data_IF_634517322062
#
_entry.id   IF_634517322062
#
_cell.length_a   1.000
_cell.length_b   1.000
_cell.length_c   1.000
_cell.angle_alpha   90.00
_cell.angle_beta   90.00
_cell.angle_gamma   90.00
#
_symmetry.space_group_name_H-M   'P 1'
#
loop_
_entity.id
_entity.type
_entity.pdbx_description
1 polymer ?
#
# COMPACT_ATOMS: atom_id res chain seq x y z
N UNK A 1 -2.93 -20.53 -32.93
CA UNK A 1 -2.99 -19.61 -31.82
C UNK A 1 -4.06 -20.03 -30.40
N UNK A 2 -3.19 -19.98 -29.57
CA UNK A 2 -4.07 -20.67 -28.39
C UNK A 2 -4.91 -19.22 -27.27
N UNK A 3 -4.33 -18.10 -27.71
CA UNK A 3 -4.73 -16.81 -27.00
C UNK A 3 -5.93 -16.76 -28.13
N UNK A 4 -6.84 -17.13 -29.18
CA UNK A 4 -8.46 -17.19 -29.27
C UNK A 4 -9.10 -17.89 -29.00
N UNK A 5 -8.89 -19.14 -27.93
CA UNK A 5 -9.81 -19.44 -27.08
C UNK A 5 -10.27 -18.75 -26.15
N UNK A 6 -12.10 -19.16 -26.62
CA UNK A 6 -12.83 -18.36 -25.81
C UNK A 6 -12.26 -19.47 -23.40
N UNK A 7 -12.20 -18.18 -22.88
CA UNK A 7 -11.56 -18.68 -21.83
C UNK A 7 -10.47 -18.61 -21.43
N UNK A 8 -9.05 -18.53 -22.27
CA UNK A 8 -8.25 -18.31 -22.26
C UNK A 8 -7.46 -17.44 -21.40
N UNK A 9 -8.51 -16.13 -21.60
CA UNK A 9 -7.83 -15.05 -20.77
C UNK A 9 -8.56 -15.44 -19.22
N UNK A 10 -9.35 -15.93 -18.77
CA UNK A 10 -9.29 -16.57 -17.63
C UNK A 10 -8.22 -17.04 -17.17
N UNK A 11 -7.86 -18.59 -17.53
CA UNK A 11 -6.55 -19.06 -16.96
C UNK A 11 -5.19 -18.31 -17.04
N UNK A 12 -5.19 -17.38 -18.24
CA UNK A 12 -4.08 -16.25 -18.13
C UNK A 12 -3.92 -15.83 -16.82
N UNK A 13 -5.12 -14.99 -16.37
CA UNK A 13 -5.45 -14.34 -15.59
C UNK A 13 -5.30 -15.23 -13.96
N UNK A 14 -5.57 -16.10 -13.84
CA UNK A 14 -5.26 -17.19 -12.65
C UNK A 14 -4.08 -17.92 -12.58
N UNK A 15 -3.15 -17.95 -13.83
CA UNK A 15 -1.59 -18.32 -14.09
C UNK A 15 -1.05 -17.35 -12.85
N UNK A 16 -1.39 -15.76 -13.87
CA UNK A 16 -0.27 -14.23 -13.75
C UNK A 16 -0.47 -14.33 -12.31
N UNK A 17 -1.65 -14.56 -11.33
CA UNK A 17 -1.43 -14.59 -9.95
C UNK A 17 -1.29 -15.83 -8.91
N UNK A 18 -0.88 -17.13 -9.79
CA UNK A 18 -0.99 -18.37 -9.00
C UNK A 18 0.61 -18.31 -8.75
N UNK A 19 1.16 -18.38 -10.41
CA UNK A 19 2.58 -18.83 -10.19
C UNK A 19 3.90 -17.77 -10.28
N UNK A 20 4.58 -17.98 -9.62
CA UNK A 20 6.13 -16.48 -9.88
C UNK A 20 6.35 -16.96 -11.23
N UNK A 21 6.55 -15.75 -12.24
CA UNK A 21 7.35 -16.04 -12.92
C UNK A 21 8.93 -16.27 -13.34
N UNK A 22 9.59 -16.16 -12.41
CA UNK A 22 10.56 -16.80 -12.43
C UNK A 22 11.20 -17.33 -11.23
N UNK A 23 11.20 -18.52 -11.05
CA UNK A 23 11.60 -19.13 -9.72
C UNK A 23 13.42 -18.84 -9.54
N UNK A 24 13.72 -17.64 -9.39
CA UNK A 24 14.74 -17.17 -9.37
C UNK A 24 15.10 -16.25 -8.29
N UNK A 25 15.91 -16.05 -7.65
CA UNK A 25 16.32 -14.77 -6.31
C UNK A 25 16.03 -13.23 -6.99
N UNK A 26 15.44 -12.58 -6.19
CA UNK A 26 15.70 -10.97 -6.90
C UNK A 26 16.96 -10.05 -6.90
N UNK A 27 17.69 -10.29 -8.37
CA UNK A 27 19.32 -9.52 -8.30
C UNK A 27 18.75 -8.54 -9.08
N UNK A 28 19.84 -7.53 -8.55
CA UNK A 28 20.24 -6.05 -8.67
C UNK A 28 21.39 -5.65 -9.80
N UNK A 29 21.87 -6.63 -9.97
CA UNK A 29 23.14 -6.96 -10.75
C UNK A 29 22.96 -5.74 -12.28
N UNK A 30 22.65 -6.59 -12.98
CA UNK A 30 21.52 -6.26 -14.28
C UNK A 30 20.82 -5.10 -14.40
N UNK A 31 20.17 -4.59 -12.84
CA UNK A 31 19.15 -3.20 -13.11
C UNK A 31 19.56 -2.59 -11.96
N UNK A 32 19.60 -2.02 -11.52
CA UNK A 32 19.44 -1.09 -9.85
C UNK A 32 18.48 -1.24 -9.76
N UNK A 33 17.23 -0.81 -10.26
CA UNK A 33 15.92 -1.02 -10.02
C UNK A 33 14.98 -2.33 -10.50
N UNK A 34 14.51 -2.88 -9.76
CA UNK A 34 13.85 -3.70 -9.80
C UNK A 34 11.95 -3.08 -9.81
N UNK A 35 11.06 -3.85 -11.04
CA UNK A 35 9.23 -3.11 -10.60
C UNK A 35 8.99 -4.64 -10.43
N UNK A 36 7.87 -4.30 -8.90
CA UNK A 36 7.40 -5.38 -7.92
C UNK A 36 6.29 -5.15 -8.39
N UNK A 37 5.10 -5.83 -7.46
CA UNK A 37 3.62 -5.67 -7.04
C UNK A 37 3.56 -6.33 -5.52
N UNK A 38 2.96 -6.03 -4.82
CA UNK A 38 2.82 -6.49 -3.44
C UNK A 38 1.80 -6.96 -2.83
N UNK A 39 1.35 -8.25 -3.12
CA UNK A 39 -0.38 -8.94 -3.19
C UNK A 39 -0.61 -8.84 -1.68
N UNK A 40 -1.06 -8.46 -0.80
CA UNK A 40 -1.54 -8.99 0.56
C UNK A 40 -2.30 -10.38 0.65
N UNK A 41 -1.20 -10.92 1.31
CA UNK A 41 -1.40 -12.34 2.22
C UNK A 41 -2.01 -12.46 3.54
N UNK A 42 -1.79 -11.82 4.88
CA UNK A 42 -2.19 -11.44 5.83
C UNK A 42 -3.80 -11.50 5.66
N UNK A 43 -4.77 -12.20 6.69
CA UNK A 43 -6.36 -11.97 7.20
C UNK A 43 -6.43 -10.60 6.64
N UNK A 44 -7.60 -10.29 6.24
CA UNK A 44 -7.76 -9.18 5.58
C UNK A 44 -9.32 -9.02 5.78
N UNK A 45 -9.35 -9.39 7.26
CA UNK A 45 -11.05 -9.06 7.63
C UNK A 45 -11.56 -7.59 7.41
N UNK A 46 -12.60 -7.65 6.20
CA UNK A 46 -13.38 -6.42 5.97
C UNK A 46 -12.67 -5.13 5.46
N UNK A 47 -12.28 -5.62 4.26
CA UNK A 47 -11.12 -4.77 3.84
C UNK A 47 -11.77 -4.50 2.86
N UNK A 48 -11.66 -3.10 1.79
CA UNK A 48 -12.54 -2.35 1.39
C UNK A 48 -13.52 -2.96 0.41
N UNK A 49 -13.56 -4.39 -0.22
CA UNK A 49 -14.34 -5.52 -1.45
C UNK A 49 -15.57 -6.18 -0.20
N UNK A 50 -15.68 -6.25 1.23
CA UNK A 50 -16.10 -6.28 2.62
C UNK A 50 -17.73 -6.76 1.98
N UNK A 51 -18.16 -5.49 1.91
CA UNK A 51 -19.68 -4.86 1.80
C UNK A 51 -20.42 -5.99 0.39
N UNK A 52 -19.44 -6.65 -0.30
CA UNK A 52 -19.65 -7.13 -1.29
C UNK A 52 -20.36 -8.93 -0.98
N UNK A 53 -19.68 -9.11 -0.11
CA UNK A 53 -19.13 -10.34 0.55
C UNK A 53 -20.89 -11.16 0.51
N UNK A 54 -20.94 -12.19 -0.34
CA UNK A 54 -22.41 -12.67 -0.24
C UNK A 54 -23.41 -12.03 -1.15
N UNK A 55 -22.61 -11.27 -1.83
CA UNK A 55 -23.64 -10.44 -3.19
C UNK A 55 -24.37 -11.82 -4.13
N UNK A 56 -25.13 -11.43 -4.66
CA UNK A 56 -25.48 -12.11 -6.03
C UNK A 56 -25.09 -12.00 -6.86
N UNK A 57 -24.19 -10.91 -7.43
CA UNK A 57 -22.98 -10.22 -8.22
C UNK A 57 -22.06 -11.75 -8.31
N UNK A 58 -21.95 -12.54 -9.34
CA UNK A 58 -20.78 -13.27 -9.47
C UNK A 58 -19.25 -13.18 -9.59
N UNK A 59 -19.49 -11.58 -9.94
CA UNK A 59 -17.69 -11.30 -9.65
C UNK A 59 -17.19 -10.86 -7.68
N UNK A 60 -18.16 -11.44 -7.12
CA UNK A 60 -17.97 -11.11 -5.58
C UNK A 60 -18.49 -13.00 -5.04
N UNK A 61 -18.49 -14.08 -5.63
CA UNK A 61 -18.81 -15.30 -5.23
C UNK A 61 -17.36 -15.79 -5.09
N UNK A 62 -16.17 -15.19 -5.17
CA UNK A 62 -15.00 -15.76 -4.81
C UNK A 62 -14.09 -14.19 -4.48
N UNK A 63 -13.39 -15.00 -3.41
CA UNK A 63 -12.46 -13.95 -2.20
C UNK A 63 -11.23 -13.19 -3.57
N UNK A 64 -11.59 -11.64 -3.18
CA UNK A 64 -10.84 -10.81 -3.82
C UNK A 64 -9.24 -10.86 -3.30
N UNK A 65 -8.32 -10.29 -3.76
CA UNK A 65 -7.05 -10.45 -4.50
C UNK A 65 -6.72 -8.73 -3.85
N UNK A 66 -6.16 -8.85 -2.92
CA UNK A 66 -5.60 -7.43 -2.63
C UNK A 66 -4.14 -7.30 -2.92
N UNK A 67 -3.81 -5.88 -3.09
CA UNK A 67 -2.59 -5.43 -3.09
C UNK A 67 -2.21 -3.92 -3.21
N UNK A 68 -0.84 -3.73 -2.42
CA UNK A 68 -0.32 -2.72 -1.66
C UNK A 68 -0.36 -1.40 -3.04
N UNK A 69 -1.14 -0.56 -3.02
CA UNK A 69 -0.57 0.77 -4.41
C UNK A 69 -0.91 2.13 -3.86
N UNK A 70 -0.66 2.69 -4.23
CA UNK A 70 -1.08 4.33 -4.14
C UNK A 70 -2.56 4.78 -4.96
N UNK A 71 -2.96 5.84 -4.42
CA UNK A 71 -3.61 6.91 -5.44
C UNK A 71 -2.46 7.26 -5.70
N UNK A 72 -2.47 7.83 -7.00
CA UNK A 72 -2.11 8.96 -7.89
C UNK A 72 -2.78 10.29 -7.44
N UNK A 73 -2.13 11.24 -7.44
CA UNK A 73 -3.16 12.36 -7.24
C UNK A 73 -4.32 12.79 -6.23
N UNK A 74 -4.80 11.50 -4.92
CA UNK A 74 -5.48 11.67 -4.16
C UNK A 74 -5.04 11.69 -2.79
N UNK A 75 -5.83 12.14 -1.50
CA UNK A 75 -5.62 11.80 -0.18
C UNK A 75 -5.85 10.26 0.47
N UNK A 76 -5.79 10.01 1.20
CA UNK A 76 -6.62 8.97 2.24
C UNK A 76 -7.49 10.19 3.00
N UNK A 77 -7.58 9.93 4.43
CA UNK A 77 -8.32 10.78 5.14
C UNK A 77 -9.25 9.75 6.32
N UNK A 78 -7.60 9.48 7.38
CA UNK A 78 -8.20 8.51 8.32
C UNK A 78 -9.87 8.92 9.22
N UNK A 79 -10.90 8.27 9.10
CA UNK A 79 -11.87 7.85 10.48
C UNK A 79 -12.42 6.95 11.07
N UNK A 80 -12.28 7.71 11.85
CA UNK A 80 -13.12 7.33 13.34
C UNK A 80 -14.17 6.10 13.20
N UNK A 81 -13.99 4.89 12.68
CA UNK A 81 -14.90 3.71 12.46
C UNK A 81 -14.85 2.83 14.19
N UNK A 82 -16.30 2.54 14.19
CA UNK A 82 -16.86 1.71 15.39
C UNK A 82 -17.42 0.20 14.86
N UNK A 83 -17.35 -0.58 15.77
CA UNK A 83 -18.21 -2.01 15.81
C UNK A 83 -19.35 -1.70 15.88
N UNK A 84 -21.04 -2.34 15.57
CA UNK A 84 -22.10 -2.32 15.27
C UNK A 84 -22.30 -3.23 16.60
N UNK A 85 -21.32 -4.33 16.82
CA UNK A 85 -21.46 -5.59 17.70
C UNK A 85 -20.04 -5.00 18.38
N UNK A 86 -19.60 -4.56 20.05
CA UNK A 86 -18.04 -4.25 19.98
C UNK A 86 -17.48 -5.71 20.50
N UNK A 87 -18.59 -6.95 21.13
CA UNK A 87 -18.32 -7.76 21.47
C UNK A 87 -18.06 -9.16 20.67
N UNK A 88 -17.89 -8.47 19.04
CA UNK A 88 -17.70 -9.35 17.69
C UNK A 88 -16.62 -8.62 17.77
N UNK A 89 -15.19 -9.38 17.67
CA UNK A 89 -14.04 -8.81 17.11
C UNK A 89 -13.46 -8.43 15.61
N UNK A 90 -14.31 -9.13 14.61
CA UNK A 90 -14.23 -9.06 13.47
C UNK A 90 -15.66 -9.10 12.63
N UNK A 91 -16.38 -7.78 13.81
CA UNK A 91 -18.07 -8.15 13.85
C UNK A 91 -18.02 -6.91 12.66
N UNK A 92 -19.52 -5.88 12.03
CA UNK A 92 -19.10 -5.68 11.09
C UNK A 92 -19.26 -3.89 11.60
N UNK A 93 -18.78 -3.28 10.60
CA UNK A 93 -18.14 -1.85 10.88
C UNK A 93 -19.42 -0.92 10.64
N UNK A 94 -20.13 0.39 11.71
CA UNK A 94 -20.91 1.06 11.72
C UNK A 94 -20.72 2.47 10.98
N UNK A 95 -21.09 2.57 9.80
CA UNK A 95 -21.19 3.66 9.19
C UNK A 95 -21.64 4.90 9.96
N UNK A 96 -20.60 5.97 9.43
CA UNK A 96 -20.87 7.40 9.85
C UNK A 96 -21.88 8.07 9.77
N UNK A 97 -23.18 8.49 10.74
CA UNK A 97 -24.17 8.98 10.48
C UNK A 97 -24.22 10.39 10.41
N UNK A 98 -23.32 10.64 10.86
CA UNK A 98 -23.08 12.07 10.79
C UNK A 98 -21.59 13.00 9.72
N UNK A 99 -21.25 14.20 9.50
CA UNK A 99 -20.30 14.66 9.27
C UNK A 99 -18.91 13.85 9.72
N UNK A 100 -18.19 12.89 8.88
CA UNK A 100 -17.23 12.12 9.61
C UNK A 100 -15.90 12.79 10.04
N UNK A 101 -15.93 12.39 11.15
CA UNK A 101 -14.66 13.70 11.83
C UNK A 101 -13.02 12.54 11.69
N UNK A 102 -12.21 13.20 10.96
CA UNK A 102 -10.65 13.12 10.92
C UNK A 102 -10.05 12.52 12.19
N UNK A 103 -9.69 11.50 12.39
CA UNK A 103 -8.67 10.92 13.24
C UNK A 103 -7.32 11.55 13.36
N UNK A 104 -6.83 12.05 13.12
CA UNK A 104 -5.27 12.42 12.93
C UNK A 104 -5.24 14.05 12.57
N UNK A 105 -4.57 14.81 12.57
CA UNK A 105 -4.20 15.82 11.87
C UNK A 105 -2.86 15.77 11.52
N UNK A 106 -2.13 16.08 9.90
CA UNK A 106 -3.18 16.57 9.28
C UNK A 106 -4.13 15.36 8.74
N UNK A 107 -5.61 15.78 8.63
CA UNK A 107 -6.54 15.03 8.45
C UNK A 107 -6.67 14.79 7.14
N UNK A 108 -5.46 14.95 6.56
CA UNK A 108 -5.45 14.39 4.83
C UNK A 108 -4.29 14.50 4.29
N UNK A 109 -3.60 13.06 3.79
CA UNK A 109 -2.09 13.13 3.67
C UNK A 109 -2.35 11.88 2.32
N UNK A 110 -1.59 11.77 1.26
CA UNK A 110 -1.17 11.19 0.43
C UNK A 110 -0.54 9.86 0.80
N UNK A 111 -1.24 8.59 0.78
CA UNK A 111 -0.37 7.41 1.50
C UNK A 111 -0.61 6.26 0.78
N UNK A 112 0.01 5.48 0.98
CA UNK A 112 -0.10 4.01 0.73
C UNK A 112 -1.66 3.51 0.94
N UNK A 113 -2.38 2.73 -0.15
CA UNK A 113 -3.53 2.24 -0.08
C UNK A 113 -3.54 0.56 -0.59
N UNK A 114 -4.27 0.12 0.20
CA UNK A 114 -4.54 -1.37 -0.06
C UNK A 114 -5.85 -1.94 -0.97
N UNK A 115 -6.07 -2.02 -1.89
CA UNK A 115 -7.11 -2.24 -3.51
C UNK A 115 -6.96 -4.25 -3.52
N UNK A 116 -8.83 -3.61 -3.13
CA UNK A 116 -9.52 -4.68 -3.26
C UNK A 116 -9.88 -5.11 -5.11
N UNK A 117 -9.14 -6.47 -5.85
CA UNK A 117 -10.40 -6.42 -6.78
C UNK A 117 -10.64 -7.94 -7.40
N UNK A 118 -11.94 -8.31 -7.35
CA UNK A 118 -13.01 -9.23 -7.52
C UNK A 118 -13.13 -10.26 -8.42
N UNK A 119 -13.28 -10.99 -8.39
CA UNK A 119 -12.96 -12.41 -9.49
C UNK A 119 -11.73 -12.07 -10.72
N UNK A 120 -10.59 -11.42 -9.75
CA UNK A 120 -9.52 -11.11 -11.08
C UNK A 120 -9.61 -10.48 -12.35
N UNK A 121 -10.61 -9.15 -11.76
CA UNK A 121 -10.57 -8.30 -12.27
C UNK A 121 -10.46 -7.25 -12.04
N UNK A 122 -10.06 -6.38 -13.27
CA UNK A 122 -9.69 -4.49 -12.62
C UNK A 122 -10.53 -3.70 -13.44
N UNK A 123 -11.23 -3.03 -12.87
CA UNK A 123 -12.58 -2.61 -13.51
C UNK A 123 -13.22 -3.87 -14.28
N UNK A 124 -13.94 -3.77 -15.36
CA UNK A 124 -14.55 -5.06 -16.13
C UNK A 124 -13.83 -5.92 -16.66
N UNK A 125 -12.44 -5.67 -17.26
CA UNK A 125 -11.44 -6.57 -17.58
C UNK A 125 -10.52 -7.35 -16.35
N UNK A 126 -10.48 -9.01 -16.91
CA UNK A 126 -10.00 -9.29 -16.75
C UNK A 126 -7.97 -9.13 -16.18
N UNK A 127 -7.46 -9.92 -15.19
CA UNK A 127 -5.88 -9.23 -15.18
C UNK A 127 -5.00 -9.47 -16.29
N UNK A 128 -4.29 -8.43 -16.82
CA UNK A 128 -3.50 -8.76 -18.00
C UNK A 128 -4.20 -8.80 -19.47
N UNK A 129 -5.31 -8.38 -19.28
CA UNK A 129 -6.31 -8.42 -20.77
C UNK A 129 -6.19 -7.10 -21.51
N UNK A 130 -5.61 -6.22 -20.46
CA UNK A 130 -6.03 -4.19 -20.92
C UNK A 130 -5.14 -3.72 -19.95
N UNK A 131 -4.59 -3.01 -20.49
CA UNK A 131 -3.34 -1.94 -19.79
C UNK A 131 -4.48 -0.97 -18.67
N UNK A 132 -4.42 -1.34 -17.34
CA UNK A 132 -5.55 -0.36 -16.75
C UNK A 132 -4.37 0.33 -15.73
N UNK A 133 -4.89 1.88 -15.68
CA UNK A 133 -3.97 2.64 -14.71
C UNK A 133 -3.95 2.31 -13.48
N UNK A 134 -5.62 2.09 -12.79
CA UNK A 134 -5.14 1.32 -11.09
C UNK A 134 -4.69 0.48 -11.10
N UNK A 135 -4.87 -0.35 -11.79
CA UNK A 135 -3.57 -1.78 -11.50
C UNK A 135 -2.35 -1.47 -11.62
N UNK A 136 -1.71 -0.61 -12.52
CA UNK A 136 -0.54 0.10 -12.35
C UNK A 136 -0.17 1.08 -11.40
N UNK A 137 -1.31 1.40 -10.55
CA UNK A 137 -0.86 2.03 -9.16
C UNK A 137 -0.23 0.85 -8.11
N UNK A 138 -0.18 0.28 -8.37
CA UNK A 138 -0.45 -1.41 -7.74
C UNK A 138 1.03 -1.73 -7.79
N UNK A 139 2.06 -1.28 -8.81
CA UNK A 139 3.26 -1.47 -9.31
C UNK A 139 4.82 -0.35 -8.49
N UNK A 140 5.47 -1.24 -7.63
CA UNK A 140 6.60 -0.09 -7.01
C UNK A 140 8.31 -0.44 -7.93
N UNK A 141 8.57 0.12 -7.30
CA UNK A 141 9.94 0.58 -8.08
C UNK A 141 10.83 0.41 -6.31
N UNK A 142 11.47 -0.46 -6.39
CA UNK A 142 12.69 -0.96 -5.75
C UNK A 142 14.12 -1.23 -6.00
N UNK A 143 14.53 -0.26 -5.14
CA UNK A 143 16.31 -0.21 -5.50
C UNK A 143 16.89 -0.72 -4.23
N UNK A 144 17.89 -1.34 -4.06
CA UNK A 144 18.63 -1.56 -3.26
C UNK A 144 20.10 -0.90 -3.10
N UNK A 145 20.42 -0.43 -2.85
CA UNK A 145 21.51 0.77 -2.83
C UNK A 145 22.88 -0.15 -1.97
N UNK A 146 23.13 -1.25 -1.76
CA UNK A 146 23.83 -1.95 -0.66
C UNK A 146 23.82 -3.57 -1.26
N UNK A 147 22.85 -3.84 -1.07
CA UNK A 147 22.81 -5.68 -1.79
C UNK A 147 22.51 -5.79 -3.81
N UNK A 148 23.88 -6.73 -3.95
CA UNK A 148 23.49 -7.21 -4.99
C UNK A 148 22.25 -8.01 -5.75
N UNK A 149 21.69 -8.81 -4.43
CA UNK A 149 20.54 -9.67 -4.69
C UNK A 149 19.38 -9.14 -2.95
N UNK A 150 18.35 -9.43 -3.30
CA UNK A 150 17.07 -9.10 -2.16
C UNK A 150 17.42 -9.93 -1.41
N UNK A 151 17.56 -9.97 0.02
CA UNK A 151 17.76 -10.58 0.95
C UNK A 151 17.00 -9.72 1.95
N UNK A 152 16.55 -11.40 2.89
CA UNK A 152 16.26 -10.58 4.71
C UNK A 152 17.16 -9.43 5.13
N UNK A 153 16.41 -8.82 5.59
CA UNK A 153 16.62 -7.18 6.29
C UNK A 153 17.52 -6.48 5.07
N UNK A 154 17.42 -6.45 3.71
CA UNK A 154 17.90 -5.85 2.33
C UNK A 154 17.47 -4.42 2.48
N UNK A 155 17.98 -3.25 2.75
CA UNK A 155 17.68 -2.02 2.91
C UNK A 155 17.16 -1.29 1.54
N UNK A 156 16.25 -1.19 0.99
CA UNK A 156 15.86 -0.58 0.07
C UNK A 156 15.16 0.35 0.18
N UNK A 157 14.85 1.05 -1.10
CA UNK A 157 14.21 2.52 -1.54
C UNK A 157 12.89 2.13 -2.08
N UNK A 158 11.64 2.37 -1.68
CA UNK A 158 10.54 2.25 -2.22
C UNK A 158 9.99 3.65 -3.06
N UNK A 159 9.43 3.50 -4.36
CA UNK A 159 9.06 4.62 -4.92
C UNK A 159 7.77 3.90 -6.44
N UNK A 160 7.24 5.40 -6.73
CA UNK A 160 5.81 4.84 -7.62
C UNK A 160 6.86 4.77 -8.97
N UNK A 161 6.04 4.40 -9.55
CA UNK A 161 6.72 4.09 -11.16
C UNK A 161 6.10 5.09 -12.29
N UNK A 162 6.78 6.01 -12.39
CA UNK A 162 6.92 6.68 -13.04
C UNK A 162 6.02 6.59 -14.25
N UNK A 163 4.66 7.17 -14.83
CA UNK A 163 4.19 6.66 -16.03
C UNK A 163 5.07 7.49 -17.05
N UNK A 164 5.48 6.35 -17.94
CA UNK A 164 6.39 6.54 -19.31
C UNK A 164 5.13 7.22 -20.46
N UNK A 165 5.14 8.20 -20.37
CA UNK A 165 4.45 9.11 -21.43
C UNK A 165 4.93 8.92 -23.20
N UNK A 166 4.41 7.51 -23.46
CA UNK A 166 4.07 7.09 -24.72
C UNK A 166 3.59 8.14 -25.38
N UNK A 167 2.58 8.53 -24.93
CA UNK A 167 1.54 9.48 -25.91
C UNK A 167 2.18 10.73 -26.24
N UNK A 168 2.30 10.85 -27.55
CA UNK A 168 2.21 12.42 -27.83
C UNK A 168 1.94 13.28 -27.60
N UNK A 169 2.36 14.33 -26.75
CA UNK A 169 1.85 15.58 -25.91
C UNK A 169 0.52 15.95 -26.90
N UNK A 170 -0.71 15.86 -26.68
CA UNK A 170 -2.01 16.05 -27.25
C UNK A 170 -1.61 17.82 -27.48
N UNK A 171 -1.18 18.14 -28.88
CA UNK A 171 -1.23 19.53 -28.61
C UNK A 171 -2.93 20.24 -29.15
N UNK A 172 -3.41 20.22 -27.89
CA UNK A 172 -4.84 20.76 -28.18
C UNK A 172 -4.93 22.16 -28.14
N UNK A 173 -4.46 22.60 -29.55
CA UNK A 173 -4.50 24.06 -29.55
C UNK A 173 -6.04 24.79 -30.23
N UNK A 174 -6.89 25.10 -29.73
CA UNK A 174 -8.09 26.06 -30.53
C UNK A 174 -6.98 27.38 -31.28
N UNK A 175 -7.84 26.95 -32.85
CA UNK A 175 -6.65 28.16 -33.46
C UNK A 175 -7.23 29.23 -33.12
N UNK A 176 -7.34 30.45 -32.07
CA UNK A 176 -7.13 31.42 -31.55
C UNK A 176 -6.30 32.45 -30.60
N UNK A 177 -5.32 31.70 -29.90
CA UNK A 177 -4.63 32.61 -29.01
C UNK A 177 -3.41 31.73 -29.17
N UNK A 178 -2.24 32.31 -29.76
CA UNK A 178 -0.64 32.28 -29.41
C UNK A 178 -0.07 31.99 -28.35
N UNK A 179 -0.31 31.21 -27.87
CA UNK A 179 0.64 30.59 -26.68
C UNK A 179 0.63 29.23 -26.60
N UNK A 180 1.62 28.14 -27.15
CA UNK A 180 1.66 26.78 -26.23
C UNK A 180 1.81 26.49 -25.17
N UNK A 181 0.55 26.06 -24.93
CA UNK A 181 0.45 25.70 -23.21
C UNK A 181 1.18 24.38 -23.22
N UNK A 182 2.43 24.37 -23.39
CA UNK A 182 2.86 22.81 -22.65
C UNK A 182 2.73 22.57 -21.46
N UNK A 183 2.06 21.52 -21.20
CA UNK A 183 1.31 20.82 -20.15
C UNK A 183 2.52 20.00 -20.02
N UNK A 184 4.07 20.35 -18.90
CA UNK A 184 5.17 19.43 -18.95
C UNK A 184 4.22 18.62 -17.22
N UNK A 185 3.15 18.40 -17.09
CA UNK A 185 3.01 17.28 -16.21
C UNK A 185 4.38 16.22 -16.39
N UNK A 186 5.60 16.64 -16.01
CA UNK A 186 6.80 15.43 -15.59
C UNK A 186 6.36 14.21 -14.52
N UNK A 187 6.37 13.42 -14.89
CA UNK A 187 5.90 12.29 -13.79
C UNK A 187 6.49 12.25 -12.33
N UNK A 188 5.41 12.66 -11.92
CA UNK A 188 6.11 12.88 -10.36
C UNK A 188 6.60 11.29 -9.49
N UNK A 189 8.16 11.24 -9.50
CA UNK A 189 7.89 10.10 -8.65
C UNK A 189 7.86 10.28 -7.57
N UNK A 190 7.38 9.55 -6.40
CA UNK A 190 6.90 9.84 -4.93
C UNK A 190 7.82 8.88 -4.84
N UNK A 191 8.02 8.99 -3.01
CA UNK A 191 8.64 7.52 -2.23
C UNK A 191 7.91 7.47 -1.32
N UNK A 192 7.83 6.04 -1.03
CA UNK A 192 7.43 5.59 -0.20
C UNK A 192 8.04 6.11 1.38
N UNK A 193 7.23 7.21 2.24
CA UNK A 193 7.95 7.00 3.43
C UNK A 193 7.29 7.57 5.10
N UNK A 194 7.63 8.05 5.73
CA UNK A 194 6.59 7.69 7.17
C UNK A 194 7.01 9.42 7.72
N UNK A 195 5.83 9.53 8.14
CA UNK A 195 6.08 10.63 9.49
C UNK A 195 4.84 10.07 10.54
N UNK A 196 5.26 11.17 11.77
CA UNK A 196 4.40 11.57 12.37
C UNK A 196 3.55 12.22 13.02
N UNK A 197 2.63 11.89 13.09
CA UNK A 197 1.34 13.05 13.25
C UNK A 197 0.89 13.90 14.42
N UNK A 198 0.43 14.77 15.14
CA UNK A 198 0.23 15.64 15.42
C UNK A 198 -0.25 14.71 17.28
N UNK A 199 -1.01 13.52 16.89
CA UNK A 199 -1.11 12.78 17.84
C UNK A 199 -0.14 11.80 18.27
N UNK A 200 0.89 11.58 17.41
CA UNK A 200 1.64 11.18 18.11
C UNK A 200 2.22 9.52 17.10
N UNK A 201 0.61 9.28 16.22
CA UNK A 201 0.33 8.17 15.84
C UNK A 201 1.44 8.02 14.66
N UNK A 202 2.70 6.88 14.10
CA UNK A 202 3.43 7.13 12.91
C UNK A 202 2.72 6.49 11.72
N UNK A 203 3.01 7.10 10.38
CA UNK A 203 1.58 6.52 9.47
C UNK A 203 2.72 6.28 8.34
N UNK A 204 2.47 5.38 7.24
CA UNK A 204 3.33 5.15 6.08
C UNK A 204 2.59 6.30 5.27
N UNK A 205 3.59 7.68 3.76
CA UNK A 205 2.96 8.38 3.16
C UNK A 205 3.80 8.17 1.91
N UNK A 206 3.23 9.40 0.87
CA UNK A 206 4.08 9.74 -0.26
C UNK A 206 4.23 10.94 -0.53
N UNK A 207 5.42 10.59 -0.67
CA UNK A 207 6.55 12.08 -0.64
C UNK A 207 6.83 12.16 -2.37
N UNK A 208 7.00 13.84 -2.49
CA UNK A 208 7.56 13.97 -3.90
C UNK A 208 9.47 14.64 -3.40
N UNK A 209 9.15 14.74 -2.33
CA UNK A 209 10.50 15.08 -1.62
C UNK A 209 11.92 14.15 -2.19
N UNK A 210 12.75 15.11 -2.54
CA UNK A 210 14.26 14.60 -2.99
C UNK A 210 14.51 13.43 -2.15
N UNK A 211 14.12 13.82 -0.57
CA UNK A 211 14.47 12.97 0.72
C UNK A 211 13.56 11.63 0.23
N UNK A 212 14.35 10.56 0.41
CA UNK A 212 14.05 9.18 0.39
C UNK A 212 13.96 8.47 1.42
N UNK A 213 12.84 7.37 2.27
CA UNK A 213 13.68 6.86 3.41
C UNK A 213 13.65 5.56 2.76
N UNK A 214 14.48 4.53 3.64
CA UNK A 214 14.72 2.97 4.07
C UNK A 214 13.85 2.45 4.46
N UNK A 215 13.43 1.46 3.94
CA UNK A 215 12.82 0.56 4.27
C UNK A 215 13.98 -0.97 4.19
N UNK A 216 13.21 -1.52 5.02
CA UNK A 216 14.11 -3.66 5.46
C UNK A 216 12.88 -4.16 4.52
N UNK A 217 13.54 -5.04 3.86
CA UNK A 217 12.45 -6.20 3.46
C UNK A 217 12.76 -7.65 4.35
N UNK A 218 11.62 -7.88 4.99
CA UNK A 218 11.59 -8.98 6.08
C UNK A 218 11.21 -10.34 5.74
N UNK A 219 12.03 -11.41 5.23
CA UNK A 219 10.73 -12.33 4.58
C UNK A 219 10.83 -13.37 5.80
N UNK A 220 9.83 -13.45 5.50
CA UNK A 220 8.73 -14.41 6.35
C UNK A 220 9.22 -16.04 6.53
N UNK A 221 9.71 -16.17 7.88
CA UNK A 221 10.27 -17.13 8.28
C UNK A 221 12.08 -17.53 8.71
N UNK A 222 12.80 -16.15 8.54
CA UNK A 222 13.75 -15.79 8.26
C UNK A 222 14.57 -15.17 9.86
N UNK A 223 15.43 -15.72 10.29
CA UNK A 223 16.01 -14.95 11.53
C UNK A 223 16.86 -14.24 11.42
N UNK A 224 16.68 -13.10 12.54
CA UNK A 224 17.44 -11.81 12.18
C UNK A 224 19.07 -11.93 11.98
N UNK A 225 19.80 -11.21 11.01
CA UNK A 225 21.30 -11.81 10.67
C UNK A 225 21.57 -12.73 9.56
N UNK A 226 20.58 -13.70 9.48
CA UNK A 226 20.49 -14.60 8.04
C UNK A 226 20.52 -13.83 6.62
N UNK A 227 21.43 -13.98 5.87
CA UNK A 227 21.11 -13.45 4.64
C UNK A 227 20.25 -14.46 3.44
N UNK A 228 19.04 -14.39 3.86
CA UNK A 228 17.97 -15.49 3.04
C UNK A 228 17.95 -14.94 1.65
N UNK A 229 18.13 -14.90 0.66
CA UNK A 229 18.21 -14.97 -0.45
C UNK A 229 16.32 -14.75 -0.74
N UNK A 230 15.57 -13.55 -1.58
CA UNK A 230 14.30 -13.45 -1.80
C UNK A 230 13.82 -13.81 -3.01
N UNK A 231 13.19 -14.69 -3.49
CA UNK A 231 12.69 -15.14 -4.78
C UNK A 231 10.69 -14.62 -4.92
N UNK A 232 10.84 -14.19 -6.49
CA UNK A 232 9.68 -14.44 -6.58
C UNK A 232 8.72 -15.13 -6.15
N UNK A 233 7.24 -14.69 -5.44
CA UNK A 233 6.58 -15.33 -4.64
C UNK A 233 6.52 -15.27 -3.12
N UNK A 234 8.02 -15.24 -2.76
CA UNK A 234 8.31 -15.07 -1.01
C UNK A 234 7.13 -13.98 -0.28
N UNK A 235 6.95 -14.57 0.64
CA UNK A 235 6.16 -13.65 1.85
C UNK A 235 7.50 -13.18 2.79
N UNK A 236 6.88 -11.39 2.66
CA UNK A 236 8.02 -10.36 3.09
C UNK A 236 7.06 -9.87 3.98
N UNK A 237 7.50 -8.61 5.15
CA UNK A 237 6.81 -7.79 5.53
C UNK A 237 8.05 -6.46 5.27
N UNK A 238 7.36 -5.39 5.27
CA UNK A 238 8.06 -3.90 5.36
C UNK A 238 8.16 -3.74 6.53
N UNK A 239 9.47 -2.94 7.21
CA UNK A 239 9.92 -2.19 8.24
C UNK A 239 10.32 -1.12 8.11
N UNK A 240 10.75 0.02 8.88
CA UNK A 240 10.75 0.94 8.82
C UNK A 240 11.65 1.42 10.08
N UNK A 241 12.96 1.23 9.66
CA UNK A 241 14.49 1.55 11.03
C UNK A 241 14.70 3.10 11.29
N UNK A 242 15.14 3.56 12.79
CA UNK A 242 15.46 5.16 12.67
C UNK A 242 16.89 4.82 12.36
N UNK A 243 17.57 4.55 12.52
CA UNK A 243 18.86 4.42 12.18
C UNK A 243 19.76 3.62 11.19
N UNK A 244 18.74 3.44 10.20
CA UNK A 244 18.57 3.47 8.31
C UNK A 244 18.30 4.87 7.76
N UNK A 245 18.05 6.28 8.65
CA UNK A 245 17.52 6.82 8.01
C UNK A 245 18.27 8.07 8.49
N UNK A 246 18.87 8.35 6.58
CA UNK A 246 19.80 9.70 6.76
C UNK A 246 19.04 10.94 6.67
N UNK A 247 18.25 10.93 6.21
CA UNK A 247 17.11 12.49 6.37
C UNK A 247 16.16 12.73 7.31
N UNK A 248 15.97 11.20 8.35
CA UNK A 248 15.25 11.34 9.62
C UNK A 248 13.53 11.64 9.04
N UNK A 249 12.79 11.81 9.72
CA UNK A 249 11.16 12.01 9.80
C UNK A 249 10.45 13.20 9.96
N UNK A 250 9.42 13.44 9.58
CA UNK A 250 8.69 14.53 9.87
C UNK A 250 7.82 14.35 11.42
N UNK A 251 8.16 14.63 12.45
CA UNK A 251 6.89 14.59 13.81
C UNK A 251 6.26 15.96 13.77
N UNK A 252 5.09 16.26 14.31
CA UNK A 252 4.12 17.13 13.77
C UNK A 252 3.55 17.04 15.55
N UNK A 253 3.92 16.26 16.50
CA UNK A 253 3.10 15.96 17.85
C UNK A 253 3.53 17.34 18.54
N UNK A 254 4.61 18.75 17.94
CA UNK A 254 4.96 19.72 18.39
C UNK A 254 4.57 21.26 17.55
N UNK A 255 4.26 20.72 16.38
CA UNK A 255 4.49 21.98 15.28
C UNK A 255 3.43 21.48 14.49
N UNK A 256 3.15 22.37 13.62
CA UNK A 256 2.08 22.44 12.60
C UNK A 256 2.77 21.98 11.02
N UNK A 257 4.12 21.88 11.14
CA UNK A 257 4.97 22.29 10.11
C UNK A 257 5.77 20.94 10.03
N UNK A 258 6.14 20.44 11.37
CA UNK A 258 6.66 18.75 11.21
C UNK A 258 8.47 19.03 11.54
N UNK A 259 8.67 19.05 12.74
CA UNK A 259 9.87 19.29 12.94
C UNK A 259 10.62 17.74 12.50
N UNK A 260 11.64 17.81 11.42
CA UNK A 260 12.42 16.90 11.59
C UNK A 260 13.54 16.21 13.06
N UNK A 261 13.36 14.93 12.83
CA UNK A 261 14.09 14.38 13.43
C UNK A 261 14.54 13.02 13.15
N UNK A 262 15.73 12.60 13.46
CA UNK A 262 16.72 11.52 13.56
C UNK A 262 16.66 10.29 14.37
N UNK A 263 16.12 10.52 15.00
CA UNK A 263 16.64 9.27 16.20
C UNK A 263 14.39 8.90 16.87
N UNK A 264 14.14 8.14 17.68
CA UNK A 264 13.60 7.48 18.24
C UNK A 264 12.49 8.63 19.04
N UNK A 265 11.34 8.81 19.20
CA UNK A 265 11.00 9.62 20.14
C UNK A 265 10.93 8.78 21.72
N UNK A 266 11.38 10.10 22.46
CA UNK A 266 11.81 9.77 23.88
C UNK A 266 10.53 8.53 24.48
N UNK A 267 9.72 8.22 24.24
CA UNK A 267 8.47 7.20 24.38
C UNK A 267 8.52 5.89 23.45
N UNK A 268 9.22 6.10 22.39
CA UNK A 268 9.27 4.63 21.88
C UNK A 268 10.01 4.10 22.27
N UNK A 269 9.44 2.37 22.19
CA UNK A 269 9.55 1.26 22.77
C UNK A 269 10.57 0.40 22.06
N UNK A 270 10.49 0.59 20.46
CA UNK A 270 11.20 -0.05 19.42
C UNK A 270 12.13 1.06 18.37
N UNK A 271 13.40 0.51 18.12
CA UNK A 271 13.97 1.14 17.33
C UNK A 271 13.43 1.03 15.45
N UNK A 272 12.68 -0.13 15.39
CA UNK A 272 12.00 -0.64 14.43
C UNK A 272 10.37 -0.29 13.91
N UNK A 273 9.92 0.38 13.01
CA UNK A 273 8.45 0.08 13.18
C UNK A 273 8.15 -0.79 11.94
N UNK A 274 7.16 -1.60 12.37
CA UNK A 274 6.35 -2.73 10.85
C UNK A 274 4.98 -1.87 10.93
N UNK A 275 4.93 -2.08 9.08
CA UNK A 275 3.32 -1.58 8.64
C UNK A 275 2.42 -2.71 8.96
N UNK A 276 1.24 -1.82 9.34
CA UNK A 276 -0.08 -2.78 10.52
C UNK A 276 -1.51 -2.32 9.09
N UNK A 277 -2.23 -2.99 9.15
CA UNK A 277 -3.92 -2.67 9.14
C UNK A 277 -3.85 -2.51 10.67
N UNK A 278 -4.74 -1.41 10.75
CA UNK A 278 -5.99 -1.16 11.82
C UNK A 278 -7.36 -1.72 11.48
N UNK A 279 -7.73 -2.17 12.79
CA UNK A 279 -8.62 -2.84 13.13
C UNK A 279 -9.44 -1.99 14.71
N UNK A 280 -10.81 -1.49 14.46
CA UNK A 280 -11.81 -1.28 13.23
C UNK A 280 -10.70 -0.47 11.96
N UNK A 281 -11.21 -0.25 11.04
CA UNK A 281 -10.72 0.27 9.59
C UNK A 281 -10.54 1.62 9.80
N UNK A 282 -9.43 2.02 9.45
CA UNK A 282 -9.46 4.05 9.77
C UNK A 282 -10.65 4.14 8.36
N UNK A 283 -11.35 3.59 7.38
CA UNK A 283 -12.28 4.13 6.30
C UNK A 283 -13.22 3.17 6.24
N UNK A 284 -14.48 3.88 5.49
CA UNK A 284 -15.75 2.86 5.84
C UNK A 284 -15.33 1.54 4.79
N UNK A 285 -15.96 0.27 4.69
CA UNK A 285 -16.28 -0.57 3.86
C UNK A 285 -17.48 -0.47 2.90
N UNK A 286 -18.08 0.40 3.21
CA UNK A 286 -19.34 1.23 1.90
C UNK A 286 -18.84 2.48 1.85
N UNK A 287 -19.15 3.15 0.42
CA UNK A 287 -19.01 4.24 -0.44
C UNK A 287 -19.76 5.16 0.64
N UNK A 288 -19.11 6.56 1.38
CA UNK A 288 -19.65 7.70 1.70
C UNK A 288 -20.97 8.08 0.75
N UNK A 289 -22.32 9.11 1.20
CA UNK A 289 -23.10 9.66 0.01
C UNK A 289 -22.62 9.86 -1.58
N UNK A 290 -21.68 10.57 -0.99
CA UNK A 290 -20.60 11.71 -2.23
C UNK A 290 -20.11 10.70 -2.74
N UNK A 291 -19.74 9.42 -2.63
CA UNK A 291 -18.24 8.61 -3.04
C UNK A 291 -19.28 7.09 -4.49
N UNK A 292 -18.83 6.94 -5.48
CA UNK A 292 -19.06 5.78 -6.08
C UNK A 292 -18.37 4.43 -5.48
N UNK A 293 -17.20 3.91 -4.88
CA UNK A 293 -16.65 3.16 -4.41
C UNK A 293 -16.04 3.39 -3.13
N UNK A 294 -15.60 2.22 -2.36
CA UNK A 294 -15.08 2.02 -1.16
C UNK A 294 -14.10 3.11 -0.62
N UNK A 295 -13.39 3.42 0.41
CA UNK A 295 -12.28 3.66 0.42
C UNK A 295 -11.66 3.09 0.77
N UNK A 296 -10.25 3.08 0.11
CA UNK A 296 -9.06 2.13 0.81
C UNK A 296 -7.98 2.12 1.81
N UNK A 297 -7.99 1.32 2.25
CA UNK A 297 -7.61 1.27 3.52
C UNK A 297 -6.13 2.13 4.54
N UNK A 298 -6.37 3.23 4.89
CA UNK A 298 -5.27 3.92 5.44
C UNK A 298 -4.62 2.85 6.49
N UNK A 299 -2.97 2.65 6.44
CA UNK A 299 -2.25 2.06 7.43
C UNK A 299 -1.32 2.91 8.20
N UNK A 300 -0.77 1.72 9.54
CA UNK A 300 -0.15 2.60 10.20
C UNK A 300 0.75 1.48 10.45
N UNK A 301 2.28 2.74 11.08
CA UNK A 301 3.29 2.08 11.57
C UNK A 301 3.12 1.94 13.28
N UNK A 302 3.92 0.48 13.79
CA UNK A 302 3.63 -0.21 14.47
C UNK A 302 4.82 -0.49 15.48
N UNK A 303 5.02 -0.12 16.77
CA UNK A 303 6.71 -0.82 17.25
C UNK A 303 6.00 -1.98 17.59
N UNK A 304 4.97 -2.71 17.66
CA UNK A 304 4.67 -4.04 18.39
C UNK A 304 5.64 -4.87 16.84
N UNK A 305 6.33 -6.28 17.54
CA UNK A 305 6.87 -7.23 16.14
C UNK A 305 5.95 -8.02 16.61
N UNK A 306 5.40 -9.07 15.89
CA UNK A 306 4.97 -10.27 15.59
C UNK A 306 6.15 -11.20 15.67
N UNK A 307 5.92 -12.52 16.57
CA UNK A 307 6.49 -13.68 16.29
C UNK A 307 6.03 -14.36 14.50
N UNK A 308 6.34 -14.31 13.21
CA UNK A 308 6.01 -15.09 12.29
C UNK A 308 5.33 -15.89 12.73
N UNK A 309 5.26 -17.28 13.40
CA UNK A 309 4.75 -18.09 13.66
C UNK A 309 4.11 -18.04 14.63
N UNK A 310 2.69 -17.08 15.30
CA UNK A 310 2.20 -16.71 16.06
C UNK A 310 0.42 -16.91 15.09
N UNK A 311 -0.64 -17.68 15.53
CA UNK A 311 -0.95 -18.23 14.39
C UNK A 311 -2.43 -17.39 15.18
N UNK A 312 -1.83 -16.68 16.11
CA UNK A 312 -3.26 -15.88 16.84
C UNK A 312 -2.86 -14.14 16.86
N UNK A 313 -2.07 -13.63 16.25
CA UNK A 313 -1.03 -12.65 15.88
C UNK A 313 -2.11 -10.92 16.11
N UNK A 314 -3.56 -10.88 16.78
CA UNK A 314 -4.29 -10.22 16.98
C UNK A 314 -3.28 -9.02 18.08
N UNK A 315 -2.61 -7.90 17.78
CA UNK A 315 -2.20 -7.05 18.66
C UNK A 315 -2.98 -6.05 18.62
N UNK A 316 -2.78 -5.98 20.65
CA UNK A 316 -4.19 -4.81 20.71
C UNK A 316 -2.60 -3.36 20.91
N UNK A 317 -3.16 -2.17 20.15
CA UNK A 317 -2.71 -0.65 20.72
C UNK A 317 -3.17 0.23 20.42
N UNK A 318 -3.08 1.38 21.48
CA UNK A 318 -3.60 1.90 22.14
C UNK A 318 -3.24 3.55 21.33
N UNK A 319 -4.06 3.82 20.44
CA UNK A 319 -3.35 5.34 19.91
C UNK A 319 -4.35 6.24 20.13
N UNK A 320 -3.72 7.71 20.02
CA UNK A 320 -4.36 8.64 20.53
C UNK A 320 -5.25 9.49 19.10
N UNK A 321 -6.38 9.93 19.29
CA UNK A 321 -7.07 10.31 18.16
C UNK A 321 -7.43 11.82 18.21
N UNK A 322 -8.04 12.29 17.24
CA UNK A 322 -9.08 13.09 17.53
C UNK A 322 -10.67 12.82 17.57
N UNK A 323 -11.38 13.23 18.82
CA UNK A 323 -12.92 12.55 18.67
C UNK A 323 -13.39 14.14 19.38
N UNK A 324 -14.29 14.73 18.93
CA UNK A 324 -15.16 15.71 19.60
C UNK A 324 -14.06 17.06 19.60
N UNK A 325 -13.22 17.41 18.91
CA UNK A 325 -12.05 18.17 18.81
C UNK A 325 -10.90 18.03 20.01
N UNK A 326 -11.20 17.02 20.24
CA UNK A 326 -10.03 16.81 21.63
C UNK A 326 -9.33 15.65 21.27
N UNK A 327 -8.41 15.74 21.97
CA UNK A 327 -7.65 14.20 21.98
C UNK A 327 -8.10 12.91 23.13
N UNK A 328 -8.73 11.74 22.55
CA UNK A 328 -9.12 11.01 23.21
C UNK A 328 -8.12 9.32 22.81
N UNK A 329 -7.92 8.67 24.00
CA UNK A 329 -7.31 7.32 23.41
C UNK A 329 -8.07 6.45 22.78
N UNK A 330 -7.80 5.93 22.19
CA UNK A 330 -8.64 4.72 21.23
C UNK A 330 -7.73 3.53 20.83
N UNK A 331 -8.40 2.50 21.67
CA UNK A 331 -8.25 1.06 21.37
C UNK A 331 -8.38 0.64 20.18
N UNK A 332 -7.31 0.08 19.56
CA UNK A 332 -7.44 -0.66 18.24
C UNK A 332 -7.02 -2.26 17.98
N UNK A 333 -7.16 -3.15 16.98
CA UNK A 333 -6.28 -4.50 16.83
C UNK A 333 -5.13 -3.98 15.89
N UNK A 334 -4.26 -4.63 15.77
CA UNK A 334 -3.12 -4.33 14.41
C UNK A 334 -2.76 -5.24 14.05
N UNK A 335 -3.11 -5.67 12.53
CA UNK A 335 -2.77 -6.81 11.93
C UNK A 335 -1.63 -6.82 11.04
N UNK A 336 -0.22 -7.57 11.31
CA UNK A 336 0.55 -7.82 9.72
C UNK A 336 -0.04 -7.56 8.50
N UNK A 337 0.91 -6.60 7.89
CA UNK A 337 0.76 -6.40 6.52
C UNK A 337 2.20 -7.53 6.23
N UNK A 338 1.65 -8.58 5.63
CA UNK A 338 2.37 -9.96 4.91
C UNK A 338 1.97 -9.63 3.74
N UNK A 339 3.10 -9.41 2.85
CA UNK A 339 2.88 -9.59 1.26
C UNK A 339 4.04 -10.74 0.60
N UNK A 340 3.03 -10.98 -0.65
CA UNK A 340 4.20 -12.13 -1.47
C UNK A 340 4.59 -10.75 -2.40
N UNK A 341 5.83 -10.96 -2.75
CA UNK A 341 6.33 -10.43 -3.57
C UNK A 341 6.72 -10.64 -4.76
N UNK A 342 5.80 -10.00 -6.06
CA UNK A 342 5.96 -10.59 -7.71
C UNK A 342 7.05 -9.93 -8.31
N UNK A 343 7.09 -10.27 -9.11
CA UNK A 343 8.13 -9.38 -10.20
C UNK A 343 7.10 -8.81 -11.15
N UNK A 344 7.39 -7.36 -11.81
CA UNK A 344 6.49 -6.95 -12.39
C UNK A 344 7.46 -7.07 -14.13
N UNK A 345 7.01 -7.14 -15.16
CA UNK A 345 7.53 -6.59 -16.27
C UNK A 345 7.28 -5.75 -17.10
N UNK A 346 8.05 -5.17 -17.76
CA UNK A 346 7.78 -3.60 -18.94
C UNK A 346 6.51 -2.66 -18.09
N UNK A 347 7.25 -2.54 -16.74
CA UNK A 347 5.92 -1.28 -16.24
C UNK A 347 4.72 -1.42 -16.42
N UNK A 348 4.22 -2.82 -16.21
CA UNK A 348 2.93 -3.10 -15.68
C UNK A 348 2.24 -3.89 -17.08
N UNK A 349 2.88 -3.18 -18.61
CA UNK A 349 2.63 -3.87 -19.84
C UNK A 349 3.04 -4.98 -20.19
N UNK A 350 4.09 -5.95 -19.39
CA UNK A 350 4.77 -7.27 -19.91
C UNK A 350 3.31 -8.15 -19.32
N UNK A 351 2.29 -7.57 -18.30
CA UNK A 351 0.77 -8.16 -17.64
C UNK A 351 0.28 -8.89 -18.99
N UNK A 352 0.26 -7.62 -19.85
CA UNK A 352 -0.99 -7.74 -21.07
C UNK A 352 -0.23 -8.19 -22.24
N UNK A 353 1.01 -7.51 -22.80
CA UNK A 353 1.74 -7.48 -23.82
C UNK A 353 2.86 -8.92 -24.09
N UNK A 354 3.29 -9.46 -23.03
CA UNK A 354 3.90 -10.94 -23.33
C UNK A 354 3.64 -11.60 -23.57
N UNK A 355 2.21 -12.00 -23.94
CA UNK A 355 1.34 -13.34 -24.32
C UNK A 355 0.49 -13.15 -25.49
#
# INVERSE_FOLDING_TARGET
MISGLSGFEHTRSWFDQAVPSLSKYIEFSDKLVKKIRLRLMSPNHDLCLSCKKGSEDPDYATPPNYYFGHRPLSTVMPLAMELEHPDITWGRIKMPKDKPEFLFSPGSYRAPAIYGYASNKVGDNLYGTVYDDEYKSTVWSITSPYDDALCHESRVIIQTVSPRNNSPAKITGDSGNNAPTISSSAPMISSLIVFRNQQGVFVPAMSDSKDFHVWRVLKSGAVPGDKVNIAEGDQIQLAWCYQDQYCGYRDFTNDAFGRRRNGPPPESKSSTLYMRLPWPRFEPVESLPDQSEPLPNALIMSEVSTPQDSSNGIQHEQITVIKDKKHAAKDILVEDCIFRLDIVKHHGRGDVDDY
#
